data_IF_885565813519
#
_entry.id   IF_885565813519
#
_cell.length_a   1.000
_cell.length_b   1.000
_cell.length_c   1.000
_cell.angle_alpha   90.00
_cell.angle_beta   90.00
_cell.angle_gamma   90.00
#
_symmetry.space_group_name_H-M   'P 1'
#
loop_
_entity.id
_entity.type
_entity.pdbx_description
1 polymer ?
#
# COMPACT_ATOMS: atom_id res chain seq x y z
N UNK A 1 45.48 17.66 39.46
CA UNK A 1 44.05 17.34 38.95
C UNK A 1 44.28 15.98 38.75
N UNK A 2 44.60 14.69 39.30
CA UNK A 2 43.92 13.51 38.96
C UNK A 2 43.22 13.12 37.82
N UNK A 3 43.19 12.66 36.86
CA UNK A 3 42.48 12.28 35.93
C UNK A 3 42.37 11.08 36.61
N UNK A 4 41.18 10.49 36.85
CA UNK A 4 41.12 8.77 37.09
C UNK A 4 40.37 8.40 35.37
N UNK A 5 41.19 8.13 34.90
CA UNK A 5 41.04 6.97 33.56
C UNK A 5 40.25 5.94 33.88
N UNK A 6 38.88 6.01 33.46
CA UNK A 6 37.90 5.18 33.14
C UNK A 6 38.41 4.37 31.70
N UNK A 7 38.21 2.95 31.96
CA UNK A 7 38.39 1.89 30.30
C UNK A 7 37.19 1.66 30.35
N UNK A 8 36.75 1.62 28.96
CA UNK A 8 35.09 1.72 28.58
C UNK A 8 35.49 0.08 27.38
N UNK A 9 34.66 -0.52 27.19
CA UNK A 9 34.67 -1.72 26.50
C UNK A 9 34.18 -1.80 25.67
N UNK A 10 34.04 -1.79 24.49
CA UNK A 10 33.37 -1.75 22.64
C UNK A 10 33.08 -2.47 22.15
N UNK A 11 31.33 -3.11 23.24
CA UNK A 11 30.57 -4.28 22.91
C UNK A 11 30.40 -4.40 21.05
N UNK A 12 29.69 -5.73 20.81
CA UNK A 12 29.17 -6.11 19.59
C UNK A 12 27.81 -4.76 19.13
N UNK A 13 28.09 -4.62 17.71
CA UNK A 13 26.83 -3.60 17.74
C UNK A 13 25.36 -4.24 17.61
N UNK A 14 24.73 -4.12 18.22
CA UNK A 14 23.14 -4.17 17.67
C UNK A 14 22.47 -3.01 17.31
N UNK A 15 22.21 -3.08 16.02
CA UNK A 15 21.37 -2.35 15.61
C UNK A 15 19.80 -3.19 15.05
N UNK A 16 19.06 -1.97 15.36
CA UNK A 16 17.51 -2.71 14.39
C UNK A 16 17.55 -2.95 13.08
N UNK A 17 16.63 -3.62 12.56
CA UNK A 17 16.16 -3.81 10.87
C UNK A 17 15.83 -2.78 10.46
N UNK A 18 16.19 -2.49 9.29
CA UNK A 18 15.54 -1.22 8.20
C UNK A 18 14.39 -2.52 7.11
N UNK A 19 13.09 -1.98 7.45
CA UNK A 19 12.74 -2.75 6.17
C UNK A 19 12.98 -2.23 5.20
N UNK A 20 12.96 -2.97 4.30
CA UNK A 20 13.35 -2.57 2.67
C UNK A 20 12.04 -3.76 1.44
N UNK A 21 11.17 -2.97 1.23
CA UNK A 21 10.16 -4.32 0.55
C UNK A 21 9.72 -3.14 -0.65
N UNK A 22 9.49 -3.73 -1.73
CA UNK A 22 8.30 -2.80 -2.64
C UNK A 22 6.74 -3.98 -2.81
N UNK A 23 5.80 -3.54 -2.62
CA UNK A 23 4.66 -3.70 -2.42
C UNK A 23 3.59 -3.30 -3.42
N UNK A 24 3.07 -4.62 -4.48
CA UNK A 24 2.19 -3.77 -5.49
C UNK A 24 0.87 -4.39 -4.84
N UNK A 25 0.59 -2.89 -5.01
CA UNK A 25 -1.11 -2.36 -4.52
C UNK A 25 -2.05 -3.45 -6.03
N UNK A 26 -3.02 -4.23 -5.19
CA UNK A 26 -4.17 -4.81 -6.08
C UNK A 26 -5.14 -4.48 -6.72
N UNK A 27 -5.29 -4.89 -7.69
CA UNK A 27 -6.40 -3.75 -9.24
C UNK A 27 -7.46 -3.63 -8.41
N UNK A 28 -8.30 -2.44 -8.35
CA UNK A 28 -9.61 -2.26 -7.63
C UNK A 28 -10.46 -3.25 -8.50
N UNK A 29 -11.41 -3.16 -7.83
CA UNK A 29 -12.54 -4.73 -8.90
C UNK A 29 -13.04 -3.46 -9.74
N UNK A 30 -13.61 -4.52 -10.71
CA UNK A 30 -14.12 -3.01 -11.97
C UNK A 30 -15.88 -2.70 -11.54
N UNK A 31 -15.96 -1.52 -11.28
CA UNK A 31 -17.55 -1.13 -11.12
C UNK A 31 -17.60 -0.37 -12.22
N UNK A 32 -18.11 -1.40 -13.33
CA UNK A 32 -18.81 -0.64 -14.22
C UNK A 32 -20.43 -0.04 -13.68
N UNK A 33 -20.48 0.91 -14.26
CA UNK A 33 -21.46 1.38 -13.58
C UNK A 33 -22.95 1.19 -14.65
N UNK A 34 -23.56 0.30 -13.56
CA UNK A 34 -24.68 0.02 -14.48
C UNK A 34 -25.82 0.26 -15.40
N UNK A 35 -25.34 1.48 -15.52
CA UNK A 35 -25.84 3.27 -16.19
C UNK A 35 -27.35 2.74 -17.25
N UNK A 36 -26.69 2.06 -18.09
CA UNK A 36 -27.43 1.48 -19.76
C UNK A 36 -28.02 0.05 -19.42
N UNK A 37 -27.18 -0.71 -18.97
CA UNK A 37 -27.73 -2.01 -18.79
C UNK A 37 -28.67 -2.41 -17.90
N UNK A 38 -28.96 -1.03 -16.63
CA UNK A 38 -30.01 -1.21 -15.52
C UNK A 38 -31.14 -0.92 -15.83
N UNK A 39 -31.19 0.44 -16.96
CA UNK A 39 -32.16 1.06 -17.67
C UNK A 39 -32.98 0.46 -18.25
N UNK A 40 -31.77 -0.10 -19.10
CA UNK A 40 -32.33 -1.63 -20.20
C UNK A 40 -33.15 -2.55 -19.65
N UNK A 41 -32.61 -3.40 -18.50
CA UNK A 41 -33.38 -3.91 -17.76
C UNK A 41 -35.24 -3.64 -17.23
N UNK A 42 -34.88 -2.54 -17.07
CA UNK A 42 -36.21 -2.20 -16.65
C UNK A 42 -36.54 -1.43 -17.68
N UNK A 43 -36.57 -0.98 -18.94
CA UNK A 43 -37.22 -0.49 -20.01
C UNK A 43 -38.10 -2.11 -20.73
N UNK A 44 -36.76 -2.90 -20.58
CA UNK A 44 -37.12 -4.39 -21.88
C UNK A 44 -38.56 -4.41 -21.11
N UNK A 45 -38.87 -5.27 -20.00
CA UNK A 45 -40.41 -5.77 -19.55
C UNK A 45 -41.35 -4.49 -19.94
N UNK A 46 -40.92 -3.19 -19.69
CA UNK A 46 -42.36 -2.03 -19.78
C UNK A 46 -42.14 -1.91 -21.38
N UNK A 47 -41.54 -2.00 -22.33
CA UNK A 47 -41.56 -2.16 -23.67
C UNK A 47 -42.37 -3.26 -24.01
N UNK A 48 -42.14 -5.04 -23.48
CA UNK A 48 -42.69 -6.01 -23.80
C UNK A 48 -44.33 -5.68 -23.61
N UNK A 49 -44.55 -5.25 -22.48
CA UNK A 49 -45.97 -5.11 -21.83
C UNK A 49 -46.88 -3.98 -23.01
N UNK A 50 -46.13 -2.76 -22.79
CA UNK A 50 -46.82 -2.08 -24.16
C UNK A 50 -46.94 -2.37 -25.36
N UNK A 51 -45.73 -3.42 -25.73
CA UNK A 51 -45.81 -4.01 -26.99
C UNK A 51 -47.36 -4.82 -27.44
N UNK A 52 -46.71 -5.69 -25.93
CA UNK A 52 -48.36 -6.63 -25.89
C UNK A 52 -49.63 -6.15 -25.90
N UNK A 53 -50.18 -5.28 -24.88
CA UNK A 53 -51.24 -4.55 -25.02
C UNK A 53 -51.28 -3.79 -26.48
N UNK A 54 -50.37 -2.99 -27.32
CA UNK A 54 -50.78 -3.26 -28.79
C UNK A 54 -51.36 -3.76 -29.49
N UNK A 55 -50.58 -5.16 -29.81
CA UNK A 55 -50.70 -5.97 -30.11
C UNK A 55 -52.40 -7.11 -29.66
N UNK A 56 -52.80 -7.28 -28.71
CA UNK A 56 -53.93 -7.80 -28.09
C UNK A 56 -55.18 -6.73 -28.59
N UNK A 57 -54.70 -5.46 -28.89
CA UNK A 57 -56.02 -4.56 -29.28
C UNK A 57 -55.63 -4.65 -30.86
N UNK A 58 -55.18 -4.88 -31.76
CA UNK A 58 -55.01 -4.88 -33.01
C UNK A 58 -54.89 -6.58 -33.82
N UNK A 59 -54.69 -7.69 -33.39
CA UNK A 59 -54.97 -8.62 -33.26
C UNK A 59 -56.68 -9.30 -34.07
N UNK A 60 -56.84 -9.26 -35.22
CA UNK A 60 -58.13 -9.93 -35.66
C UNK A 60 -58.68 -11.47 -35.25
N UNK A 61 -59.55 -11.04 -34.31
CA UNK A 61 -60.72 -11.91 -33.98
C UNK A 61 -60.09 -13.85 -33.86
N UNK A 62 -58.81 -14.40 -33.80
CA UNK A 62 -58.46 -15.13 -33.50
C UNK A 62 -57.40 -15.85 -32.27
N UNK A 63 -57.11 -14.82 -31.71
CA UNK A 63 -55.70 -15.59 -30.93
C UNK A 63 -56.82 -16.27 -29.56
N UNK A 64 -56.83 -17.16 -29.63
CA UNK A 64 -57.23 -18.21 -28.17
C UNK A 64 -56.35 -17.80 -26.95
N UNK A 65 -57.44 -17.82 -26.34
CA UNK A 65 -56.44 -16.98 -25.00
C UNK A 65 -55.97 -18.17 -24.33
N UNK A 66 -56.17 -19.32 -24.30
CA UNK A 66 -55.23 -20.45 -23.71
C UNK A 66 -54.04 -20.21 -23.97
N UNK A 67 -53.43 -19.55 -25.35
CA UNK A 67 -51.98 -19.49 -25.79
C UNK A 67 -51.15 -18.08 -25.25
N UNK A 68 -51.97 -17.49 -24.09
CA UNK A 68 -51.60 -16.19 -23.38
C UNK A 68 -51.29 -16.46 -22.25
N UNK A 69 -51.97 -17.48 -21.32
CA UNK A 69 -51.29 -17.78 -19.87
C UNK A 69 -50.01 -17.89 -19.97
N UNK A 70 -49.21 -19.12 -21.12
CA UNK A 70 -47.87 -19.69 -20.62
C UNK A 70 -46.91 -19.06 -21.08
N UNK A 71 -47.48 -17.95 -21.96
CA UNK A 71 -46.46 -16.65 -22.34
C UNK A 71 -46.25 -15.27 -21.70
N UNK A 72 -47.24 -14.98 -21.09
CA UNK A 72 -47.97 -13.98 -19.78
C UNK A 72 -46.48 -14.75 -18.41
N UNK A 73 -46.63 -15.97 -18.56
CA UNK A 73 -46.59 -16.30 -16.90
C UNK A 73 -44.45 -16.63 -16.96
N UNK A 74 -44.32 -16.44 -18.39
CA UNK A 74 -42.80 -16.66 -18.98
C UNK A 74 -42.38 -15.52 -19.15
N UNK A 75 -42.46 -14.56 -19.67
CA UNK A 75 -42.23 -12.83 -19.06
C UNK A 75 -42.06 -12.76 -17.31
N UNK A 76 -43.25 -13.09 -16.61
CA UNK A 76 -43.27 -13.08 -15.70
C UNK A 76 -42.11 -13.39 -14.63
N UNK A 77 -41.99 -14.94 -14.80
CA UNK A 77 -40.76 -15.50 -14.47
C UNK A 77 -39.52 -15.35 -14.54
N UNK A 78 -40.01 -15.15 -16.27
CA UNK A 78 -37.90 -14.42 -16.47
C UNK A 78 -38.06 -12.82 -16.42
N UNK A 79 -38.71 -12.28 -15.93
CA UNK A 79 -38.23 -11.08 -14.92
C UNK A 79 -38.06 -10.96 -13.11
N UNK A 80 -38.50 -11.75 -12.98
CA UNK A 80 -38.59 -12.30 -11.20
C UNK A 80 -36.68 -12.70 -11.40
N UNK A 81 -36.91 -13.75 -12.16
CA UNK A 81 -35.42 -14.47 -12.12
C UNK A 81 -34.32 -13.42 -12.39
N UNK A 82 -34.34 -12.52 -13.44
CA UNK A 82 -33.93 -11.50 -13.75
C UNK A 82 -33.27 -10.33 -12.51
N UNK A 83 -34.72 -10.16 -11.96
CA UNK A 83 -34.38 -9.55 -10.55
C UNK A 83 -33.59 -10.01 -9.49
N UNK A 84 -34.11 -11.52 -9.20
CA UNK A 84 -33.62 -12.05 -8.41
C UNK A 84 -31.35 -12.02 -8.36
N UNK A 85 -31.33 -12.33 -9.70
CA UNK A 85 -29.68 -12.32 -10.74
C UNK A 85 -29.07 -11.00 -10.05
N UNK A 86 -30.05 -10.26 -10.58
CA UNK A 86 -29.37 -8.41 -10.69
C UNK A 86 -28.76 -8.25 -9.02
N UNK A 87 -30.32 -8.80 -8.14
CA UNK A 87 -29.61 -8.69 -6.85
C UNK A 87 -28.22 -9.31 -6.13
N UNK A 88 -28.67 -10.58 -6.64
CA UNK A 88 -27.30 -11.53 -6.15
C UNK A 88 -26.05 -11.31 -6.63
N UNK A 89 -26.05 -10.27 -7.86
CA UNK A 89 -24.78 -9.94 -8.69
C UNK A 89 -24.39 -8.93 -7.70
N UNK A 90 -25.42 -7.53 -7.19
CA UNK A 90 -25.20 -6.51 -6.32
C UNK A 90 -24.44 -6.68 -5.04
N UNK A 91 -25.24 -7.78 -4.57
CA UNK A 91 -24.26 -8.13 -3.13
C UNK A 91 -23.42 -8.43 -3.18
N UNK A 92 -22.79 -9.45 -4.27
CA UNK A 92 -21.56 -10.24 -4.88
C UNK A 92 -20.62 -9.22 -4.99
N UNK A 93 -20.86 -7.90 -5.71
CA UNK A 93 -19.92 -6.96 -5.97
C UNK A 93 -20.00 -5.46 -4.58
N UNK A 94 -20.70 -5.67 -4.01
CA UNK A 94 -21.09 -4.65 -2.94
C UNK A 94 -19.63 -5.68 -1.83
N UNK A 95 -19.81 -6.92 -1.58
CA UNK A 95 -19.03 -8.09 -0.75
C UNK A 95 -17.33 -7.90 -0.93
N UNK A 96 -16.99 -8.24 -2.53
CA UNK A 96 -15.90 -8.01 -3.43
C UNK A 96 -15.20 -6.08 -2.82
N UNK A 97 -15.91 -5.04 -3.29
CA UNK A 97 -15.84 -3.94 -2.83
C UNK A 97 -15.00 -3.60 -1.22
N UNK A 98 -15.83 -4.51 -0.30
CA UNK A 98 -16.02 -4.32 0.71
C UNK A 98 -14.60 -5.14 1.53
N UNK A 99 -14.44 -6.30 0.87
CA UNK A 99 -13.02 -7.31 0.90
C UNK A 99 -12.09 -6.57 0.19
N UNK A 100 -12.18 -5.45 -0.66
CA UNK A 100 -10.50 -4.61 -1.09
C UNK A 100 -10.33 -3.51 -0.13
N UNK A 101 -11.50 -2.77 0.38
CA UNK A 101 -11.64 -1.82 1.75
C UNK A 101 -10.78 -2.54 2.58
N UNK A 102 -11.22 -3.34 2.95
CA UNK A 102 -10.40 -4.03 4.08
C UNK A 102 -8.71 -4.31 3.74
N UNK A 103 -8.75 -5.04 2.44
CA UNK A 103 -7.31 -5.10 2.48
C UNK A 103 -6.32 -3.68 1.93
N UNK A 104 -6.80 -2.60 1.57
CA UNK A 104 -6.32 -1.30 1.43
C UNK A 104 -5.72 -0.70 2.64
N UNK A 105 -6.98 -1.29 4.07
CA UNK A 105 -6.48 -0.83 5.27
C UNK A 105 -5.47 -1.47 6.11
N UNK A 106 -5.59 -2.89 6.15
CA UNK A 106 -4.70 -3.38 6.24
C UNK A 106 -3.06 -3.13 5.52
N UNK A 107 -3.02 -3.38 4.64
CA UNK A 107 -1.84 -2.56 4.10
C UNK A 107 -1.12 -1.26 4.50
N UNK A 108 -2.42 -0.05 4.53
CA UNK A 108 -2.07 0.94 5.27
C UNK A 108 -1.64 1.21 6.94
N UNK A 109 -2.35 -0.06 7.33
CA UNK A 109 -1.65 -0.74 8.50
C UNK A 109 -0.58 -1.00 9.33
N UNK A 110 0.08 -1.61 7.72
CA UNK A 110 1.42 -2.24 7.36
C UNK A 110 2.34 -1.25 6.92
N UNK A 111 1.96 -0.73 6.10
CA UNK A 111 2.67 1.01 6.10
C UNK A 111 2.87 1.32 7.36
N UNK A 112 2.28 1.93 8.29
CA UNK A 112 2.63 2.57 9.07
C UNK A 112 3.59 2.24 10.06
N UNK A 113 3.16 0.71 10.40
CA UNK A 113 4.42 -0.08 11.19
C UNK A 113 5.68 -0.19 10.72
N UNK A 114 5.58 -0.20 9.19
CA UNK A 114 7.04 -0.11 8.53
C UNK A 114 7.87 1.20 8.97
N UNK A 115 7.22 2.58 8.43
CA UNK A 115 7.55 3.75 8.67
C UNK A 115 7.67 3.92 10.09
N UNK A 116 7.26 3.55 11.33
CA UNK A 116 7.74 3.35 12.78
C UNK A 116 8.48 3.09 12.87
N UNK A 117 9.09 1.41 12.19
CA UNK A 117 9.97 0.89 12.81
C UNK A 117 11.31 1.10 11.94
N UNK A 118 11.36 2.14 10.38
CA UNK A 118 12.05 3.25 9.95
C UNK A 118 12.63 4.17 10.89
N UNK A 119 11.47 4.99 11.57
CA UNK A 119 11.59 6.23 12.46
C UNK A 119 12.47 5.26 13.91
N UNK A 120 12.45 4.09 14.34
CA UNK A 120 12.63 3.96 15.13
C UNK A 120 14.68 3.88 14.47
N UNK A 121 14.44 2.77 13.35
CA UNK A 121 16.20 2.62 13.15
C UNK A 121 16.85 3.73 13.03
N UNK A 122 15.97 5.05 12.08
CA UNK A 122 16.70 6.45 12.42
C UNK A 122 17.22 6.89 13.43
N UNK A 123 16.15 7.13 14.81
CA UNK A 123 15.93 7.31 15.60
C UNK A 123 17.41 7.16 16.45
N UNK A 124 17.33 5.70 16.88
CA UNK A 124 18.00 4.88 17.03
C UNK A 124 19.40 5.24 16.87
N UNK A 125 19.90 5.42 15.66
CA UNK A 125 21.54 5.59 15.02
C UNK A 125 21.63 6.60 14.77
N UNK A 126 20.78 7.59 15.05
CA UNK A 126 21.13 9.17 14.75
C UNK A 126 20.06 9.56 16.00
N UNK A 127 20.60 9.75 17.88
CA UNK A 127 19.80 9.73 18.81
C UNK A 127 19.81 11.79 18.74
N UNK A 128 18.62 11.87 19.29
CA UNK A 128 19.06 13.82 19.65
C UNK A 128 20.07 13.62 21.02
N UNK A 129 20.43 15.34 21.08
CA UNK A 129 21.34 15.72 22.03
C UNK A 129 20.93 15.20 23.59
N UNK A 130 19.73 14.96 23.75
CA UNK A 130 19.43 14.51 25.12
C UNK A 130 19.84 12.68 25.50
N UNK A 131 19.23 12.12 24.53
CA UNK A 131 19.35 10.74 24.30
C UNK A 131 20.80 10.14 24.33
N UNK A 132 21.99 11.17 23.57
CA UNK A 132 23.34 11.15 23.77
C UNK A 132 24.15 11.21 24.50
N UNK A 133 23.28 12.22 25.01
CA UNK A 133 23.78 12.55 26.73
C UNK A 133 23.51 11.58 27.23
N UNK A 134 22.25 10.81 27.01
CA UNK A 134 21.96 9.76 28.34
C UNK A 134 23.06 8.72 28.03
N UNK A 135 23.25 7.94 26.64
CA UNK A 135 24.46 7.55 26.53
C UNK A 135 25.36 7.57 27.07
N UNK A 136 26.15 8.96 27.22
CA UNK A 136 27.30 8.86 28.00
C UNK A 136 27.03 8.57 29.26
N UNK A 137 26.04 9.26 30.06
CA UNK A 137 25.75 8.82 31.61
C UNK A 137 25.80 7.50 31.60
N UNK A 138 25.37 6.52 30.86
CA UNK A 138 24.98 5.02 31.57
C UNK A 138 26.29 4.67 31.62
N UNK A 139 27.28 5.32 30.92
CA UNK A 139 28.89 4.59 31.21
C UNK A 139 29.24 4.64 32.65
N UNK A 140 28.86 5.80 33.23
CA UNK A 140 29.30 5.88 34.85
C UNK A 140 28.37 5.58 35.71
N UNK A 141 26.83 4.59 35.07
CA UNK A 141 25.81 4.67 36.29
C UNK A 141 26.18 2.49 36.36
N UNK A 142 25.15 2.40 37.25
CA UNK A 142 25.42 0.74 37.79
C UNK A 142 24.20 0.43 36.60
N UNK A 143 24.55 -1.11 36.21
CA UNK A 143 23.94 -1.71 35.23
C UNK A 143 22.23 -1.42 35.90
N UNK A 144 21.64 -1.42 37.15
CA UNK A 144 20.44 -1.40 37.31
C UNK A 144 19.61 0.03 37.56
N UNK A 145 20.87 1.25 36.56
CA UNK A 145 20.14 2.40 36.67
C UNK A 145 20.08 2.68 35.00
N UNK A 146 20.84 2.13 34.36
CA UNK A 146 21.26 2.05 33.13
C UNK A 146 19.63 2.66 32.37
N UNK A 147 19.00 3.43 30.88
CA UNK A 147 18.24 3.62 30.33
C UNK A 147 18.53 2.60 29.00
N UNK A 148 19.27 2.15 28.59
CA UNK A 148 19.44 1.40 27.84
C UNK A 148 19.64 -0.24 28.02
N UNK A 149 18.88 -1.40 27.97
CA UNK A 149 19.37 -2.74 29.04
C UNK A 149 19.84 -3.54 27.95
N UNK A 150 21.10 -2.62 26.95
CA UNK A 150 21.97 -3.70 26.23
C UNK A 150 22.94 -4.38 27.32
N UNK A 151 22.62 -5.61 27.30
CA UNK A 151 23.65 -6.69 27.31
C UNK A 151 24.56 -7.06 27.19
N UNK A 152 24.97 -5.91 26.89
CA UNK A 152 26.56 -5.56 25.51
C UNK A 152 27.05 -5.01 26.71
N UNK A 153 26.84 -3.92 26.81
CA UNK A 153 26.75 -2.38 28.06
C UNK A 153 26.50 -0.82 27.12
N UNK A 154 27.58 -0.34 27.29
CA UNK A 154 26.74 1.17 26.73
C UNK A 154 27.17 1.63 25.54
N UNK A 155 26.43 2.14 24.69
CA UNK A 155 26.66 2.47 23.01
C UNK A 155 27.15 3.60 22.68
N UNK A 156 27.94 3.88 23.93
CA UNK A 156 29.80 4.64 23.39
C UNK A 156 30.27 4.57 22.73
N UNK A 157 30.95 4.58 21.38
CA UNK A 157 31.78 4.12 20.60
C UNK A 157 31.37 3.00 19.95
N UNK A 158 29.88 2.96 19.64
CA UNK A 158 29.87 1.74 18.74
C UNK A 158 29.74 1.90 17.47
N UNK A 159 29.86 2.94 16.68
CA UNK A 159 29.97 3.04 15.14
C UNK A 159 31.91 2.91 14.85
N UNK A 160 31.97 1.66 13.54
CA UNK A 160 33.11 1.70 13.15
C UNK A 160 33.64 2.37 12.07
N UNK A 161 34.75 2.69 11.14
CA UNK A 161 35.49 3.27 10.47
C UNK A 161 34.56 2.16 9.15
N UNK A 162 34.52 1.23 9.42
CA UNK A 162 34.00 0.08 8.05
C UNK A 162 32.59 0.00 7.94
N UNK A 163 32.15 1.07 9.40
CA UNK A 163 30.52 1.06 9.05
C UNK A 163 29.79 1.81 8.15
N UNK A 164 28.78 1.49 7.80
CA UNK A 164 28.14 2.60 6.47
C UNK A 164 27.66 4.09 6.68
N UNK A 165 27.46 3.98 8.49
CA UNK A 165 27.05 5.17 9.01
C UNK A 165 28.19 5.92 9.93
N UNK A 166 29.24 5.63 9.65
CA UNK A 166 30.51 6.29 9.99
C UNK A 166 30.70 7.45 9.69
N UNK A 167 31.36 8.47 10.43
CA UNK A 167 31.13 9.73 10.23
C UNK A 167 29.97 10.63 9.79
N UNK A 168 28.62 10.27 10.40
CA UNK A 168 27.09 10.78 10.11
C UNK A 168 26.68 11.62 11.13
N UNK A 169 26.89 12.93 10.75
CA UNK A 169 26.17 13.72 11.87
C UNK A 169 24.69 13.72 11.18
N UNK A 170 23.67 14.21 12.84
CA UNK A 170 22.77 14.89 12.71
C UNK A 170 22.48 16.21 12.56
N UNK A 171 21.83 16.21 11.57
CA UNK A 171 21.22 17.95 11.58
C UNK A 171 19.92 18.51 12.10
N UNK A 172 19.06 17.90 12.11
CA UNK A 172 17.46 18.15 12.80
C UNK A 172 16.38 17.01 12.31
N UNK A 173 15.49 17.33 12.15
CA UNK A 173 14.47 16.52 11.69
C UNK A 173 13.40 16.68 10.79
N UNK A 174 13.26 15.70 9.92
CA UNK A 174 13.00 16.33 8.38
C UNK A 174 12.20 15.03 7.94
N UNK A 175 11.89 15.08 6.58
CA UNK A 175 11.15 13.90 6.20
C UNK A 175 12.51 13.57 4.95
N UNK A 176 12.58 12.24 4.80
CA UNK A 176 13.45 11.09 3.64
C UNK A 176 12.38 9.84 3.09
N UNK A 177 12.54 9.94 1.70
CA UNK A 177 12.42 8.87 1.16
C UNK A 177 12.40 7.42 1.85
N UNK A 178 10.96 6.73 1.85
CA UNK A 178 10.64 5.52 2.14
C UNK A 178 11.73 4.33 2.01
N UNK A 179 11.81 3.76 3.18
CA UNK A 179 12.74 2.04 2.02
C UNK A 179 11.38 1.02 1.69
N UNK A 180 10.30 1.68 2.26
CA UNK A 180 8.94 0.35 1.87
C UNK A 180 8.08 1.88 1.04
N UNK A 181 8.08 0.77 -0.43
CA UNK A 181 7.00 1.68 -1.64
C UNK A 181 6.07 0.54 -1.62
N UNK A 182 4.92 1.45 -2.13
CA UNK A 182 4.02 0.87 -2.63
C UNK A 182 3.70 1.20 -3.78
N UNK A 183 4.04 0.55 -4.72
CA UNK A 183 3.26 0.39 -6.34
C UNK A 183 1.72 0.68 -6.63
N UNK A 184 1.19 1.67 -7.10
CA UNK A 184 -0.07 2.18 -7.49
C UNK A 184 -0.54 0.47 -8.12
N UNK A 185 -1.91 0.55 -8.49
CA UNK A 185 -2.65 -0.60 -9.50
C UNK A 185 -2.43 0.47 -11.16
N UNK A 186 -1.85 -0.68 -12.04
CA UNK A 186 -1.96 -0.07 -13.07
C UNK A 186 -3.29 -0.59 -14.03
N UNK A 187 -4.30 0.19 -13.16
CA UNK A 187 -5.87 -0.15 -13.44
C UNK A 187 -6.20 0.64 -15.07
N UNK A 188 -6.32 0.31 -16.43
CA UNK A 188 -6.75 1.01 -17.81
C UNK A 188 -8.13 1.19 -17.78
N UNK A 189 -8.71 1.19 -16.49
CA UNK A 189 -10.11 1.87 -17.05
C UNK A 189 -10.39 3.43 -16.18
N UNK A 190 -12.00 3.75 -16.41
CA UNK A 190 -11.79 4.95 -15.61
C UNK A 190 -11.50 5.34 -13.68
N UNK A 191 -10.92 6.03 -13.40
CA UNK A 191 -10.53 6.18 -11.92
C UNK A 191 -11.82 6.20 -11.14
N UNK A 192 -11.86 5.18 -10.81
CA UNK A 192 -12.80 4.72 -9.41
C UNK A 192 -12.56 5.34 -8.07
N UNK A 193 -13.29 5.27 -6.90
CA UNK A 193 -12.92 6.16 -5.75
C UNK A 193 -12.04 4.79 -5.57
N UNK A 194 -11.87 3.92 -5.49
CA UNK A 194 -11.04 2.97 -4.72
C UNK A 194 -9.90 2.71 -5.76
N UNK A 195 -9.97 3.11 -6.98
CA UNK A 195 -8.48 3.08 -7.40
C UNK A 195 -7.82 4.87 -7.32
N UNK A 196 -8.66 5.61 -6.93
CA UNK A 196 -7.54 6.86 -6.15
C UNK A 196 -7.49 6.43 -4.27
N UNK A 197 -8.30 5.58 -3.58
CA UNK A 197 -7.39 5.40 -2.58
C UNK A 197 -6.62 4.73 -2.52
N UNK A 198 -6.33 3.31 -3.28
CA UNK A 198 -4.85 2.95 -4.14
C UNK A 198 -3.99 3.79 -4.31
N UNK A 199 -3.94 4.96 -5.18
CA UNK A 199 -3.19 5.55 -5.72
C UNK A 199 -3.15 6.74 -4.86
N UNK A 200 -3.76 6.70 -3.68
CA UNK A 200 -3.27 7.89 -2.62
C UNK A 200 -2.09 6.99 -1.79
N UNK A 201 -2.69 5.42 -1.21
CA UNK A 201 -1.75 4.79 -0.42
C UNK A 201 -0.08 4.22 -0.98
N UNK A 202 -0.40 4.28 -2.59
CA UNK A 202 1.36 4.37 -3.03
C UNK A 202 1.83 5.84 -2.92
N UNK A 203 0.97 6.85 -2.80
CA UNK A 203 1.51 7.95 -2.90
C UNK A 203 2.50 8.70 -1.31
N UNK A 204 1.80 8.20 -0.48
CA UNK A 204 1.64 8.66 0.88
C UNK A 204 2.95 7.58 1.59
N UNK A 205 3.31 5.97 0.74
CA UNK A 205 4.44 5.31 1.09
C UNK A 205 5.61 6.30 0.67
N UNK A 206 5.85 6.96 -0.47
CA UNK A 206 6.91 7.34 -0.49
C UNK A 206 8.03 8.07 0.06
N UNK A 207 7.20 8.68 1.20
CA UNK A 207 7.98 9.32 2.11
C UNK A 207 7.83 9.43 3.79
N UNK A 208 8.56 9.41 4.26
CA UNK A 208 8.31 9.27 5.88
C UNK A 208 9.14 10.27 6.45
N UNK A 209 7.92 10.92 7.31
CA UNK A 209 8.70 12.15 8.24
C UNK A 209 8.87 11.57 9.44
N UNK A 210 9.69 12.83 10.15
CA UNK A 210 9.81 13.03 11.42
C UNK A 210 11.15 12.03 11.37
N UNK A 211 11.89 11.46 11.10
CA UNK A 211 12.70 11.21 10.61
C UNK A 211 14.27 12.21 11.02
N UNK A 212 15.35 12.36 11.60
CA UNK A 212 16.84 12.53 11.57
C UNK A 212 17.34 12.71 10.19
N UNK A 213 17.71 13.89 10.13
CA UNK A 213 18.01 14.06 8.60
C UNK A 213 19.78 14.07 9.08
N UNK A 214 20.39 13.61 7.93
CA UNK A 214 21.72 13.51 8.52
C UNK A 214 22.93 13.76 7.19
N UNK A 215 24.15 14.03 7.51
CA UNK A 215 25.36 14.70 6.35
C UNK A 215 26.34 13.69 6.91
N UNK A 216 27.03 12.87 5.94
CA UNK A 216 28.20 12.32 5.66
C UNK A 216 29.38 13.35 6.47
N UNK A 217 30.31 13.02 7.00
CA UNK A 217 31.47 13.56 7.05
C UNK A 217 32.61 13.35 6.05
N UNK A 218 32.40 12.05 6.13
CA UNK A 218 33.57 11.51 4.99
C UNK A 218 32.64 11.88 3.19
N UNK A 219 33.89 11.59 2.38
CA UNK A 219 33.41 11.00 1.01
C UNK A 219 32.82 9.80 1.19
N UNK A 220 31.14 9.77 0.75
CA UNK A 220 31.25 8.27 0.49
C UNK A 220 31.71 7.40 -0.56
N UNK A 221 31.96 6.29 -0.71
CA UNK A 221 32.03 5.84 -2.06
C UNK A 221 31.15 5.87 -2.95
N UNK A 222 31.47 6.86 -4.31
CA UNK A 222 30.23 6.62 -4.85
C UNK A 222 29.41 5.11 -5.20
N UNK A 223 28.44 5.20 -4.98
CA UNK A 223 27.31 3.79 -5.61
C UNK A 223 27.92 3.97 -7.04
N UNK A 224 28.50 2.96 -6.84
CA UNK A 224 28.36 2.06 -8.95
C UNK A 224 27.15 2.47 -8.90
N UNK A 225 26.61 3.09 -9.65
CA UNK A 225 25.10 2.15 -10.27
C UNK A 225 25.38 1.27 -11.40
N UNK A 226 24.75 0.25 -10.61
CA UNK A 226 24.64 -1.05 -11.68
C UNK A 226 24.13 -0.28 -13.01
N UNK A 227 24.99 -0.29 -13.99
CA UNK A 227 24.78 0.07 -15.35
C UNK A 227 24.22 -1.01 -15.61
N UNK A 228 22.92 -0.95 -15.57
CA UNK A 228 22.14 -1.84 -16.96
C UNK A 228 22.68 -2.22 -17.83
N UNK A 229 23.24 -3.46 -18.27
CA UNK A 229 23.79 -3.75 -19.17
C UNK A 229 22.80 -3.28 -20.40
N UNK A 230 22.62 -2.69 -21.53
CA UNK A 230 21.89 -2.21 -22.56
C UNK A 230 22.58 -3.21 -23.49
N UNK A 231 21.67 -4.31 -24.04
CA UNK A 231 22.07 -5.04 -25.16
C UNK A 231 22.54 -4.57 -26.39
N UNK A 232 23.82 -4.59 -26.45
CA UNK A 232 24.64 -3.95 -27.94
C UNK A 232 23.56 -4.31 -28.87
N UNK A 233 23.35 -3.54 -29.57
CA UNK A 233 22.20 -3.64 -30.84
C UNK A 233 23.13 -3.69 -32.29
N UNK A 234 24.81 -4.30 -32.05
CA UNK A 234 25.03 -4.42 -33.22
C UNK A 234 25.53 -5.73 -33.69
N UNK A 235 25.09 -6.98 -33.46
CA UNK A 235 24.95 -7.82 -34.48
C UNK A 235 23.69 -8.32 -34.55
N UNK A 236 23.49 -7.97 -35.89
CA UNK A 236 22.75 -8.23 -37.06
C UNK A 236 23.64 -8.08 -38.12
N UNK A 237 23.69 -9.22 -39.27
CA UNK A 237 23.94 -9.84 -40.41
C UNK A 237 23.20 -9.66 -41.17
N UNK A 238 23.11 -8.54 -42.30
CA UNK A 238 22.21 -8.37 -43.46
C UNK A 238 23.25 -8.34 -44.38
N UNK A 239 23.17 -8.66 -45.57
CA UNK A 239 22.70 -10.07 -46.26
C UNK A 239 24.17 -11.29 -46.54
#
# INVERSE_FOLDING_TARGET
>A
MNQNRTYIERPPRIQPELPQEIIDIPNPPDQRDGGIGELMHIALPLLMIVGYIMVAFMGDGNSNPLLIIPMALSIVASTIFSWISYREEKQKRAAETAVYQEQLNDMRRDMTTAHEAQRHFYRHNAPDAAQTLQIVLDTVQPPNGRTSETRAGTRLWERRPDDDDFAILRLGIGTRPSTVLYNAPQADGLPTQLSQEAQRLADDSQFVSQIPITVPLRRLPEKEEDTAVSPNTDDLPVP
#
